data_IF_474562075691
#
_entry.id   IF_474562075691
#
_cell.length_a   1.000
_cell.length_b   1.000
_cell.length_c   1.000
_cell.angle_alpha   90.00
_cell.angle_beta   90.00
_cell.angle_gamma   90.00
#
_symmetry.space_group_name_H-M   'P 1'
#
loop_
_entity.id
_entity.type
_entity.pdbx_description
1 polymer ?
#
# COMPACT_ATOMS: atom_id res chain seq x y z
N UNK A 1 -23.83 -24.88 -22.75
CA UNK A 1 -25.18 -24.09 -22.87
C UNK A 1 -24.85 -22.97 -21.74
N UNK A 2 -25.04 -21.41 -22.25
CA UNK A 2 -24.95 -20.34 -21.66
C UNK A 2 -25.63 -19.94 -20.37
N UNK A 3 -25.64 -18.88 -19.81
CA UNK A 3 -26.03 -18.28 -18.53
C UNK A 3 -25.33 -17.56 -17.81
N UNK A 4 -24.26 -16.21 -18.18
CA UNK A 4 -24.11 -15.36 -17.43
C UNK A 4 -25.99 -14.63 -17.33
N UNK A 5 -26.11 -14.04 -15.92
CA UNK A 5 -26.81 -13.37 -15.07
C UNK A 5 -25.64 -12.57 -14.46
N UNK A 6 -25.99 -11.39 -15.40
CA UNK A 6 -25.15 -10.14 -14.44
C UNK A 6 -25.51 -9.68 -13.62
N UNK A 7 -24.71 -8.85 -12.90
CA UNK A 7 -24.66 -8.84 -11.20
C UNK A 7 -25.02 -7.03 -12.37
N UNK A 8 -25.92 -6.18 -11.93
CA UNK A 8 -26.06 -5.13 -12.29
C UNK A 8 -25.12 -3.98 -10.71
N UNK A 9 -24.35 -3.56 -11.51
CA UNK A 9 -23.76 -2.85 -10.56
C UNK A 9 -24.23 -1.71 -10.06
N UNK A 10 -25.45 -0.77 -10.72
CA UNK A 10 -25.98 0.14 -10.31
C UNK A 10 -26.76 0.37 -8.99
N UNK A 11 -27.10 -1.02 -8.62
CA UNK A 11 -27.78 -1.01 -6.85
C UNK A 11 -27.06 -0.98 -6.00
N UNK A 12 -25.69 -1.11 -5.54
CA UNK A 12 -25.13 -1.05 -4.71
C UNK A 12 -24.64 0.42 -4.14
N UNK A 13 -25.86 0.97 -3.90
CA UNK A 13 -25.37 2.13 -2.82
C UNK A 13 -25.92 2.00 -1.56
N UNK A 14 -24.88 1.34 -1.12
CA UNK A 14 -24.95 1.10 0.80
C UNK A 14 -23.23 1.54 0.97
N UNK A 15 -23.70 1.98 2.19
CA UNK A 15 -22.28 2.88 2.47
C UNK A 15 -21.64 1.65 3.04
N UNK A 16 -20.34 1.65 2.53
CA UNK A 16 -19.44 0.60 2.84
C UNK A 16 -18.90 1.22 3.83
N UNK A 17 -19.45 -0.37 4.75
CA UNK A 17 -18.99 -0.96 5.99
C UNK A 17 -16.93 -0.55 6.13
N UNK A 18 -16.45 0.39 6.37
CA UNK A 18 -14.66 0.04 6.31
C UNK A 18 -14.36 -0.46 7.11
N UNK A 19 -15.22 -1.00 8.41
CA UNK A 19 -14.80 -1.81 9.24
C UNK A 19 -14.60 -3.64 8.91
N UNK A 20 -14.78 -3.91 7.05
CA UNK A 20 -14.67 -5.46 6.91
C UNK A 20 -13.82 -5.35 5.69
N UNK A 21 -13.16 -4.39 5.31
CA UNK A 21 -12.21 -4.54 4.17
C UNK A 21 -11.64 -5.82 4.08
N UNK A 22 -11.85 -6.57 3.52
CA UNK A 22 -10.31 -8.17 3.47
C UNK A 22 -9.64 -6.99 2.82
N UNK A 23 -8.19 -7.33 3.62
CA UNK A 23 -7.05 -7.07 2.65
C UNK A 23 -6.48 -8.76 2.32
N UNK A 24 -6.65 -8.86 0.59
CA UNK A 24 -5.75 -10.01 0.11
C UNK A 24 -4.36 -10.05 0.01
N UNK A 25 -3.58 -11.05 0.42
CA UNK A 25 -2.25 -10.64 0.31
C UNK A 25 -1.54 -12.44 -0.20
N UNK A 26 -0.77 -11.83 -1.02
CA UNK A 26 0.09 -13.16 -1.14
C UNK A 26 0.69 -14.15 -0.03
N UNK A 27 0.64 -15.52 -0.47
CA UNK A 27 0.77 -16.57 0.72
C UNK A 27 2.26 -16.27 1.53
N UNK A 28 2.16 -15.76 2.33
CA UNK A 28 3.67 -15.94 3.20
C UNK A 28 4.24 -14.19 3.60
N UNK A 29 2.98 -13.40 3.23
CA UNK A 29 3.33 -12.13 3.23
C UNK A 29 2.66 -11.98 4.84
N UNK A 30 3.10 -11.57 5.84
CA UNK A 30 2.25 -11.29 7.39
C UNK A 30 2.49 -9.94 7.65
N UNK A 31 1.22 -8.95 8.10
CA UNK A 31 1.43 -7.65 8.47
C UNK A 31 1.87 -7.59 9.61
N UNK A 32 2.85 -5.90 9.56
CA UNK A 32 3.90 -5.62 10.43
C UNK A 32 2.81 -4.92 10.90
N UNK A 33 2.57 -4.53 12.31
CA UNK A 33 2.01 -3.66 12.75
C UNK A 33 2.73 -2.31 12.92
N UNK A 34 3.58 -1.98 13.20
CA UNK A 34 4.20 -0.78 13.63
C UNK A 34 5.49 -1.16 12.46
N UNK A 35 6.08 0.55 12.44
CA UNK A 35 7.15 0.73 11.48
C UNK A 35 8.31 0.26 12.05
N UNK A 36 8.45 0.22 13.66
CA UNK A 36 9.41 -0.54 14.21
C UNK A 36 9.85 -1.69 13.87
N UNK A 37 8.97 -2.81 13.71
CA UNK A 37 9.46 -3.95 13.25
C UNK A 37 9.51 -4.53 11.82
N UNK A 38 9.79 -3.05 10.73
CA UNK A 38 9.96 -3.24 9.60
C UNK A 38 11.89 -2.89 9.31
N UNK A 39 12.62 -2.93 10.33
CA UNK A 39 13.81 -2.61 10.19
C UNK A 39 14.18 -1.02 9.75
N UNK A 40 13.24 0.06 9.56
CA UNK A 40 13.25 1.28 9.38
C UNK A 40 14.50 2.01 9.79
N UNK A 41 15.08 3.58 9.22
CA UNK A 41 16.13 4.12 9.51
C UNK A 41 15.24 5.44 10.60
N UNK A 42 15.81 5.24 11.56
CA UNK A 42 16.07 6.23 12.58
C UNK A 42 15.27 7.48 11.99
N UNK A 43 15.82 8.24 11.10
CA UNK A 43 15.35 8.99 10.64
C UNK A 43 13.90 9.54 9.51
N UNK A 44 13.37 8.26 9.18
CA UNK A 44 12.48 7.89 8.55
C UNK A 44 11.45 7.51 9.75
N UNK A 45 12.03 6.69 10.81
CA UNK A 45 10.61 6.39 11.66
C UNK A 45 10.55 7.54 12.59
N UNK A 46 11.13 8.26 12.82
CA UNK A 46 10.66 9.79 13.44
C UNK A 46 9.72 10.91 12.49
N UNK A 47 9.62 10.52 11.05
CA UNK A 47 8.40 11.31 10.43
C UNK A 47 7.22 9.82 10.25
N UNK A 48 7.31 9.13 10.58
CA UNK A 48 6.28 8.14 10.46
C UNK A 48 5.73 7.83 12.14
N UNK A 49 4.23 7.66 11.84
CA UNK A 49 3.13 7.56 12.91
C UNK A 49 2.95 5.71 13.12
N UNK A 50 1.40 5.24 12.25
CA UNK A 50 0.96 4.16 12.63
C UNK A 50 0.90 3.73 10.98
N UNK A 51 1.28 2.58 10.77
CA UNK A 51 1.46 2.02 9.38
C UNK A 51 -0.51 1.88 8.89
N UNK A 52 -1.01 2.25 7.67
CA UNK A 52 -2.89 1.78 7.44
C UNK A 52 -2.51 0.40 7.00
N UNK A 53 -3.53 -0.08 6.65
CA UNK A 53 -3.35 -1.62 6.28
C UNK A 53 -2.65 -2.18 4.87
N UNK A 54 -2.94 -1.59 4.09
CA UNK A 54 -2.25 -1.65 2.89
C UNK A 54 -0.45 -1.56 3.27
N UNK A 55 -0.10 -0.37 3.82
CA UNK A 55 1.38 0.01 4.89
C UNK A 55 1.91 -1.03 5.42
N UNK A 56 0.75 -1.85 6.04
CA UNK A 56 1.70 -3.16 6.99
C UNK A 56 1.67 -4.49 6.27
N UNK A 57 1.57 -4.30 4.90
CA UNK A 57 1.71 -5.46 4.07
C UNK A 57 2.55 -5.50 3.26
N UNK A 58 2.64 -4.16 2.46
CA UNK A 58 3.28 -3.50 1.27
C UNK A 58 4.71 -2.95 1.53
N UNK A 59 4.73 -2.77 2.48
CA UNK A 59 6.60 -1.56 2.80
C UNK A 59 7.34 -2.91 2.90
N UNK A 60 7.40 -4.00 3.67
CA UNK A 60 8.62 -4.50 4.05
C UNK A 60 8.54 -5.69 2.68
N UNK A 61 7.94 -5.92 1.88
CA UNK A 61 8.22 -6.81 0.24
C UNK A 61 8.92 -5.64 -0.62
N UNK A 62 8.54 -4.21 -0.48
CA UNK A 62 9.48 -3.30 -1.49
C UNK A 62 10.42 -2.97 -0.69
N UNK A 63 10.49 -3.03 0.56
CA UNK A 63 12.14 -2.57 1.20
C UNK A 63 12.92 -3.53 0.74
N UNK A 64 12.77 -4.93 0.32
CA UNK A 64 13.17 -6.15 0.25
C UNK A 64 13.80 -6.43 -0.98
N UNK A 65 13.01 -5.57 -1.98
CA UNK A 65 13.11 -5.33 -3.50
C UNK A 65 12.51 -5.97 -4.13
N UNK A 66 11.39 -6.32 -3.84
CA UNK A 66 10.18 -7.19 -4.45
C UNK A 66 9.39 -6.16 -5.10
N UNK A 67 9.12 -6.87 -6.36
CA UNK A 67 7.94 -6.27 -6.70
C UNK A 67 6.91 -6.56 -6.50
N UNK A 68 6.17 -5.44 -6.01
CA UNK A 68 4.86 -5.54 -5.38
C UNK A 68 3.80 -4.92 -6.00
N UNK A 69 2.58 -5.15 -6.15
CA UNK A 69 1.35 -4.83 -6.64
C UNK A 69 0.27 -4.64 -5.28
N UNK A 70 -0.20 -3.17 -5.43
CA UNK A 70 -0.55 -2.85 -3.96
C UNK A 70 -1.62 -2.04 -4.35
N UNK A 71 -2.92 -2.47 -4.27
CA UNK A 71 -4.55 -1.77 -4.76
C UNK A 71 -4.99 -1.68 -3.21
N UNK A 72 -5.70 -0.09 -2.90
CA UNK A 72 -6.29 0.14 -1.98
C UNK A 72 -7.35 1.48 -2.26
N UNK A 73 -8.52 1.88 -1.69
CA UNK A 73 -9.17 2.64 -1.41
C UNK A 73 -8.61 4.15 -1.81
N UNK A 74 -8.95 4.90 -2.35
CA UNK A 74 -8.21 6.13 -2.01
C UNK A 74 -7.96 6.91 -0.47
N UNK A 75 -7.17 7.47 0.21
CA UNK A 75 -7.40 7.78 1.47
C UNK A 75 -6.41 6.90 2.26
N UNK A 76 -6.12 5.44 1.53
CA UNK A 76 -5.41 4.35 2.57
C UNK A 76 -4.18 4.71 2.89
N UNK A 77 -3.44 5.89 2.36
CA UNK A 77 -2.00 5.55 2.32
C UNK A 77 -1.45 5.12 1.53
N UNK A 78 -2.07 5.04 0.07
CA UNK A 78 -0.88 4.62 -0.80
C UNK A 78 0.21 5.59 -1.59
N UNK A 79 0.09 6.48 -1.63
CA UNK A 79 0.85 7.96 -1.91
C UNK A 79 1.91 7.80 -0.66
N UNK A 80 2.10 8.06 0.54
CA UNK A 80 2.51 7.52 1.69
C UNK A 80 3.58 6.41 1.61
N UNK A 81 2.63 5.32 1.51
CA UNK A 81 3.39 4.29 1.39
C UNK A 81 4.83 4.45 0.47
N UNK A 82 4.66 5.18 -0.56
CA UNK A 82 5.59 5.05 -1.81
C UNK A 82 6.54 6.04 -1.46
N UNK A 83 6.10 6.89 -0.72
CA UNK A 83 7.01 8.23 0.31
C UNK A 83 7.83 7.70 1.19
N UNK A 84 7.64 6.68 1.61
CA UNK A 84 8.27 6.22 2.80
C UNK A 84 9.33 5.20 2.21
N UNK A 85 9.11 4.28 1.19
CA UNK A 85 9.76 3.39 0.92
C UNK A 85 10.73 4.03 -0.01
N UNK A 86 10.67 4.94 -0.58
CA UNK A 86 11.52 5.77 -1.40
C UNK A 86 12.54 6.73 -0.24
N UNK A 87 12.10 7.14 0.21
CA UNK A 87 13.00 7.86 1.76
C UNK A 87 13.60 6.72 2.67
N UNK A 88 13.42 5.47 2.52
CA UNK A 88 14.03 4.55 3.34
C UNK A 88 15.53 3.88 2.72
N UNK A 89 14.95 3.69 1.07
CA UNK A 89 15.91 3.24 0.12
C UNK A 89 16.81 4.05 -0.52
N UNK A 90 16.30 5.74 -0.79
CA UNK A 90 17.21 6.75 -1.72
C UNK A 90 18.70 6.79 -0.51
N UNK A 91 19.80 6.94 -1.69
CA UNK A 91 21.12 7.42 -0.92
C UNK A 91 20.77 9.08 -1.24
N UNK A 92 21.27 9.84 -0.05
CA UNK A 92 20.97 11.10 0.66
C UNK A 92 22.34 11.55 0.00
N UNK A 93 23.50 10.98 -0.66
CA UNK A 93 24.75 11.32 -0.75
C UNK A 93 24.92 11.94 -2.22
N UNK A 94 23.86 11.09 -3.32
CA UNK A 94 24.02 11.34 -4.72
C UNK A 94 22.64 12.47 -4.88
N UNK A 95 22.85 12.90 -5.74
CA UNK A 95 21.92 13.92 -6.32
C UNK A 95 21.21 13.32 -7.81
N UNK A 96 21.54 12.95 -7.75
CA UNK A 96 20.86 11.57 -9.24
C UNK A 96 19.34 11.10 -8.80
N UNK A 97 18.68 11.28 -9.69
CA UNK A 97 17.02 10.13 -9.65
C UNK A 97 17.56 8.92 -9.21
N UNK A 98 16.84 8.58 -8.45
CA UNK A 98 16.85 7.10 -7.75
C UNK A 98 15.37 6.88 -7.68
N UNK A 99 14.72 7.66 -8.61
CA UNK A 99 13.20 6.59 -7.83
C UNK A 99 12.23 7.47 -8.65
N UNK A 100 11.53 6.69 -9.47
CA UNK A 100 10.02 7.21 -9.87
C UNK A 100 8.46 6.86 -9.59
N UNK A 101 7.98 7.74 -9.26
CA UNK A 101 6.54 6.52 -8.92
C UNK A 101 5.77 7.93 -9.89
N UNK A 102 4.17 6.87 -10.15
CA UNK A 102 3.28 7.47 -11.08
C UNK A 102 2.22 6.50 -9.88
N UNK A 103 1.50 6.92 -9.31
CA UNK A 103 0.07 6.31 -8.47
C UNK A 103 -1.09 6.67 -9.38
N UNK A 104 -1.61 5.54 -9.78
CA UNK A 104 -3.21 5.37 -9.96
C UNK A 104 -4.19 5.74 -9.37
N UNK A 105 -5.07 6.71 -9.26
CA UNK A 105 -6.28 6.55 -8.88
C UNK A 105 -7.95 6.14 -9.68
N UNK A 106 -7.90 5.07 -8.99
CA UNK A 106 -9.52 5.15 -10.22
C UNK A 106 -10.47 5.90 -9.58
N UNK A 107 -11.45 6.57 -10.51
CA UNK A 107 -12.49 7.21 -9.90
C UNK A 107 -13.41 6.17 -10.23
N UNK A 108 -14.26 6.38 -9.33
CA UNK A 108 -15.51 5.10 -8.99
C UNK A 108 -16.33 6.05 -10.42
#
# INVERSE_FOLDING_TARGET
MAAAKGNDWRSVGGALDEENLVFETTKGIKPIACFDGMGMNDKVLRGVKKPSEIQQRAVLPILKGRDVIAQAQSGTGKTSMIAISVCQIGNTSSRKIQAHACIGVKSI
#
